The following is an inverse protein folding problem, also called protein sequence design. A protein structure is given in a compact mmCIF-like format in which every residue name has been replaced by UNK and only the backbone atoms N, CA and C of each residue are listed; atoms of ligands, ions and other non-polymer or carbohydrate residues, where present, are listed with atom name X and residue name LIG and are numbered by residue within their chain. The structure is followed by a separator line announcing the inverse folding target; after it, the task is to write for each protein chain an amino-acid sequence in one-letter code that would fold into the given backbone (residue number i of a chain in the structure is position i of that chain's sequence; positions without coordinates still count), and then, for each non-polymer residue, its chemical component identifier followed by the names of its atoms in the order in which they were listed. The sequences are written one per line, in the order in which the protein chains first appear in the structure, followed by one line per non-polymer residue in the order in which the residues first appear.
data_IF_877633321314
#
_entry.id   IF_877633321314
#
_cell.length_a   1.000
_cell.length_b   1.000
_cell.length_c   1.000
_cell.angle_alpha   90.00
_cell.angle_beta   90.00
_cell.angle_gamma   90.00
#
_symmetry.space_group_name_H-M   'P 1'
#
loop_
_entity.id
_entity.type
_entity.pdbx_description
1 polymer ?
#
# COMPACT_ATOMS: atom_id res chain seq x y z
N UNK A 1 -30.68 1.88 10.23
CA UNK A 1 -29.84 2.24 10.09
C UNK A 1 -29.68 2.91 11.64
N UNK A 2 -30.34 1.40 12.48
CA UNK A 2 -30.54 2.07 13.88
C UNK A 2 -29.70 0.95 14.97
N UNK A 3 -29.58 -0.09 14.55
CA UNK A 3 -29.00 -0.69 15.55
C UNK A 3 -27.53 -1.01 15.79
N UNK A 4 -26.30 0.05 14.72
CA UNK A 4 -24.94 -0.06 14.95
C UNK A 4 -25.09 1.18 16.16
N UNK A 5 -25.89 2.55 15.75
CA UNK A 5 -26.29 3.70 16.69
C UNK A 5 -26.16 3.41 18.25
N UNK A 6 -27.78 2.05 18.25
CA UNK A 6 -28.35 1.93 19.74
C UNK A 6 -26.99 1.33 20.12
N UNK A 7 -26.20 0.29 19.37
CA UNK A 7 -25.25 -0.09 20.41
C UNK A 7 -23.81 0.31 20.48
N UNK A 8 -23.39 1.47 19.53
CA UNK A 8 -22.37 2.32 19.99
C UNK A 8 -22.77 3.35 21.31
N UNK A 9 -24.30 3.50 21.47
CA UNK A 9 -24.27 4.39 22.28
C UNK A 9 -25.02 3.43 23.46
N UNK A 10 -24.98 2.28 23.59
CA UNK A 10 -25.03 1.21 24.75
C UNK A 10 -23.74 1.13 25.01
N UNK A 11 -22.90 1.03 24.40
CA UNK A 11 -21.17 0.62 24.46
C UNK A 11 -20.52 2.30 25.64
N UNK A 12 -20.87 3.52 24.88
CA UNK A 12 -20.54 4.34 25.40
C UNK A 12 -19.82 4.95 26.87
N UNK A 13 -20.87 4.35 27.86
CA UNK A 13 -20.59 4.40 29.77
C UNK A 13 -19.79 3.08 30.19
N UNK A 14 -19.67 2.28 29.11
CA UNK A 14 -18.83 0.86 29.42
C UNK A 14 -17.22 1.55 29.03
N UNK A 15 -17.03 2.29 28.21
CA UNK A 15 -15.58 2.89 27.13
C UNK A 15 -15.51 3.90 28.42
N UNK A 16 -15.99 4.84 28.03
CA UNK A 16 -16.39 6.45 29.71
C UNK A 16 -15.59 5.56 30.82
N UNK A 17 -16.29 4.25 30.99
CA UNK A 17 -15.77 4.10 33.00
C UNK A 17 -14.11 3.09 32.29
N UNK A 18 -14.01 2.45 31.19
CA UNK A 18 -12.83 2.18 31.34
C UNK A 18 -11.68 3.26 30.81
N UNK A 19 -11.97 3.97 30.32
CA UNK A 19 -11.44 5.21 29.66
C UNK A 19 -10.82 6.10 30.44
N UNK A 20 -10.91 6.49 31.70
CA UNK A 20 -11.07 6.63 33.47
C UNK A 20 -9.89 5.92 33.61
N UNK A 21 -9.83 4.59 33.73
CA UNK A 21 -9.13 3.43 34.29
C UNK A 21 -7.75 3.58 33.55
N UNK A 22 -7.60 3.59 32.21
CA UNK A 22 -6.75 3.88 31.60
C UNK A 22 -5.86 4.95 31.71
N UNK A 23 -4.44 4.79 32.32
CA UNK A 23 -3.98 5.27 32.27
C UNK A 23 -3.31 6.54 31.07
N UNK A 24 -3.26 7.78 30.81
CA UNK A 24 -2.39 8.75 29.70
C UNK A 24 -1.32 7.94 29.37
N UNK A 25 -1.53 7.72 28.35
CA UNK A 25 0.02 7.47 27.25
C UNK A 25 1.01 8.81 27.85
N UNK A 26 2.28 8.69 28.54
CA UNK A 26 3.38 9.57 28.73
C UNK A 26 3.80 10.72 27.67
N UNK A 27 3.10 11.75 27.31
CA UNK A 27 3.81 12.79 26.31
C UNK A 27 5.04 12.01 25.95
N UNK A 28 5.17 12.22 24.84
CA UNK A 28 6.34 11.69 23.83
C UNK A 28 7.36 13.27 23.58
N UNK A 29 8.60 13.20 24.01
CA UNK A 29 9.21 14.95 23.35
C UNK A 29 8.93 14.65 21.84
N UNK A 30 8.69 16.12 21.81
CA UNK A 30 8.51 16.63 19.88
C UNK A 30 9.85 16.70 19.43
N UNK A 31 9.86 15.85 18.47
CA UNK A 31 11.25 15.37 17.46
C UNK A 31 11.52 16.66 16.47
N UNK A 32 11.83 17.49 16.42
CA UNK A 32 12.07 18.06 15.18
C UNK A 32 12.72 17.50 13.83
N UNK A 33 12.43 17.86 12.45
CA UNK A 33 12.53 17.05 11.92
C UNK A 33 14.04 17.86 12.05
N UNK A 34 15.35 16.63 11.44
CA UNK A 34 17.01 16.60 11.21
C UNK A 34 17.12 17.76 9.85
N UNK A 35 17.71 18.46 9.33
CA UNK A 35 18.08 18.81 8.08
C UNK A 35 18.94 17.68 7.93
N UNK A 36 18.46 17.13 6.92
CA UNK A 36 19.24 16.40 5.65
C UNK A 36 19.82 16.84 5.16
N UNK A 37 21.50 16.62 5.07
CA UNK A 37 22.55 17.24 3.84
C UNK A 37 22.37 15.89 2.67
N UNK A 38 21.91 16.69 1.44
CA UNK A 38 21.44 15.52 0.18
C UNK A 38 22.72 14.88 0.05
N UNK A 39 22.23 13.82 0.22
CA UNK A 39 23.54 12.79 -0.38
C UNK A 39 23.24 13.01 -1.88
N UNK A 40 24.89 13.12 -2.69
CA UNK A 40 25.35 13.12 -4.00
C UNK A 40 24.37 12.59 -4.58
N UNK A 41 23.90 13.03 -5.80
CA UNK A 41 22.92 12.95 -6.93
C UNK A 41 23.95 11.10 -7.39
N UNK A 42 23.25 10.33 -7.39
CA UNK A 42 23.79 8.58 -7.63
C UNK A 42 24.20 8.74 -9.31
N UNK A 43 25.01 8.43 -9.81
CA UNK A 43 26.04 8.76 -11.26
C UNK A 43 25.38 8.05 -11.80
N UNK A 44 24.82 8.73 -13.58
CA UNK A 44 24.46 8.20 -14.58
C UNK A 44 24.58 6.75 -14.38
N UNK A 45 26.05 6.42 -14.95
CA UNK A 45 26.43 5.32 -14.84
C UNK A 45 26.08 4.23 -14.00
N UNK A 46 26.32 4.71 -12.76
CA UNK A 46 25.63 3.61 -11.43
C UNK A 46 23.30 3.12 -11.89
N UNK A 47 22.76 4.65 -12.25
CA UNK A 47 21.18 4.17 -12.62
C UNK A 47 21.63 3.22 -13.62
N UNK A 48 21.82 3.34 -14.90
CA UNK A 48 22.65 2.79 -16.10
C UNK A 48 22.51 1.31 -15.56
N UNK A 49 23.81 0.54 -14.71
CA UNK A 49 24.09 -0.74 -14.16
C UNK A 49 22.74 -1.16 -13.84
N UNK A 50 21.70 -0.60 -13.01
CA UNK A 50 20.69 -0.47 -12.09
C UNK A 50 19.71 -1.15 -13.53
N UNK A 51 19.64 -0.25 -14.63
CA UNK A 51 18.50 -0.72 -14.94
C UNK A 51 18.83 -1.81 -15.88
N UNK A 52 20.20 -2.01 -16.30
CA UNK A 52 20.37 -3.38 -17.21
C UNK A 52 20.50 -4.25 -16.56
N UNK A 53 20.40 -4.76 -15.18
CA UNK A 53 20.35 -5.78 -14.15
C UNK A 53 18.81 -6.17 -13.88
N UNK A 54 18.01 -4.79 -13.84
CA UNK A 54 16.92 -4.98 -14.06
C UNK A 54 16.51 -5.46 -15.37
N UNK A 55 16.67 -5.14 -16.33
CA UNK A 55 16.27 -5.65 -17.84
C UNK A 55 16.82 -6.75 -18.31
N UNK A 56 18.12 -7.45 -17.40
CA UNK A 56 18.44 -9.22 -17.45
C UNK A 56 17.75 -9.98 -16.69
N UNK A 57 16.90 -9.74 -15.59
CA UNK A 57 15.58 -10.22 -15.02
C UNK A 57 14.37 -10.11 -15.30
N UNK A 58 13.94 -8.83 -15.95
CA UNK A 58 12.27 -8.65 -16.61
C UNK A 58 11.85 -10.13 -16.97
N UNK A 59 12.34 -10.83 -17.60
CA UNK A 59 11.25 -12.29 -17.84
C UNK A 59 11.24 -13.26 -17.05
N UNK A 60 12.93 -12.68 -15.90
CA UNK A 60 12.66 -14.07 -15.07
C UNK A 60 10.97 -13.73 -14.30
N UNK A 61 11.48 -12.37 -14.05
CA UNK A 61 10.24 -12.27 -13.08
C UNK A 61 8.72 -12.00 -13.85
N UNK A 62 8.56 -11.94 -15.11
CA UNK A 62 7.26 -11.59 -15.83
C UNK A 62 6.40 -13.42 -15.85
N UNK A 63 7.35 -14.31 -15.99
CA UNK A 63 7.34 -16.01 -15.75
C UNK A 63 7.05 -15.92 -14.44
N UNK A 64 7.32 -15.54 -13.36
CA UNK A 64 6.89 -15.96 -12.01
C UNK A 64 5.09 -16.09 -11.57
N UNK A 65 5.51 -17.32 -11.29
CA UNK A 65 3.58 -17.48 -11.11
C UNK A 65 2.89 -16.59 -9.83
N UNK A 66 1.60 -16.68 -9.93
CA UNK A 66 0.98 -15.99 -9.10
C UNK A 66 1.50 -16.72 -7.40
N UNK A 67 1.70 -17.87 -7.71
CA UNK A 67 1.86 -18.41 -6.02
C UNK A 67 3.34 -18.43 -5.28
N UNK A 68 4.18 -18.11 -6.40
CA UNK A 68 5.63 -17.77 -5.97
C UNK A 68 5.57 -16.25 -5.82
N UNK A 69 4.65 -14.99 -6.45
CA UNK A 69 5.11 -14.23 -6.30
C UNK A 69 4.22 -13.89 -4.77
N UNK A 70 3.48 -14.60 -4.19
CA UNK A 70 2.14 -14.54 -3.11
C UNK A 70 3.07 -14.74 -1.91
N UNK A 71 4.36 -15.74 -2.15
CA UNK A 71 5.50 -16.70 -1.05
C UNK A 71 6.53 -14.83 -0.64
N UNK A 72 6.74 -14.63 -2.15
CA UNK A 72 7.49 -13.37 -2.22
C UNK A 72 6.87 -12.03 -1.22
N UNK A 73 5.42 -11.63 -1.43
CA UNK A 73 4.90 -10.81 -0.72
C UNK A 73 4.58 -11.30 0.65
N UNK A 74 4.72 -12.80 0.97
CA UNK A 74 4.52 -13.00 2.60
C UNK A 74 6.16 -12.98 3.41
N UNK A 75 7.20 -13.03 2.19
CA UNK A 75 8.59 -12.98 3.33
C UNK A 75 8.94 -11.32 3.45
N UNK A 76 7.99 -10.31 2.22
CA UNK A 76 7.93 -9.03 2.81
C UNK A 76 7.62 -8.46 3.75
N UNK A 77 6.12 -9.32 4.01
CA UNK A 77 5.32 -8.98 5.72
C UNK A 77 6.35 -9.42 7.03
N UNK A 78 7.05 -10.46 7.00
CA UNK A 78 7.98 -11.02 8.06
C UNK A 78 9.03 -10.38 8.15
N UNK A 79 9.55 -9.62 6.66
CA UNK A 79 10.88 -8.76 6.56
C UNK A 79 10.01 -7.46 7.56
N UNK A 80 9.35 -7.01 6.98
CA UNK A 80 8.42 -5.35 7.23
C UNK A 80 8.20 -6.02 9.16
N UNK A 81 7.85 -6.87 9.19
CA UNK A 81 7.57 -6.88 10.83
C UNK A 81 9.04 -7.04 11.74
N UNK A 82 9.79 -7.69 10.92
CA UNK A 82 11.44 -7.77 12.06
C UNK A 82 11.76 -6.36 12.11
N UNK A 83 11.69 -5.55 11.12
CA UNK A 83 12.13 -4.18 11.29
C UNK A 83 11.37 -3.02 11.60
N UNK A 84 10.05 -3.31 11.55
CA UNK A 84 9.17 -1.70 11.86
C UNK A 84 9.19 -1.48 13.08
N UNK A 85 9.90 -1.39 14.43
CA UNK A 85 10.16 -0.57 15.83
C UNK A 85 11.61 0.17 15.28
N UNK A 86 12.34 -0.27 14.40
CA UNK A 86 13.58 0.39 13.98
C UNK A 86 13.76 1.29 12.89
N UNK A 87 12.57 0.58 11.77
CA UNK A 87 12.43 1.80 10.91
C UNK A 87 11.23 3.10 11.24
N UNK A 88 10.29 2.70 12.35
CA UNK A 88 9.39 3.46 12.93
C UNK A 88 10.50 4.65 13.78
N UNK A 89 11.79 4.36 14.37
CA UNK A 89 12.64 4.89 14.82
C UNK A 89 13.23 5.88 14.16
N UNK A 90 13.63 5.21 13.22
CA UNK A 90 14.16 6.24 11.73
C UNK A 90 13.57 7.16 11.39
N UNK A 91 12.55 6.63 11.19
CA UNK A 91 11.31 7.61 10.54
C UNK A 91 11.17 8.58 11.60
N UNK A 92 10.94 8.55 12.58
CA UNK A 92 10.58 9.83 13.48
C UNK A 92 12.01 10.42 13.78
N UNK A 93 13.07 10.11 13.97
CA UNK A 93 14.46 10.62 14.22
C UNK A 93 14.51 11.32 12.67
N UNK A 94 14.03 11.30 11.72
CA UNK A 94 14.56 12.01 10.36
C UNK A 94 13.05 12.69 10.03
N UNK A 95 12.53 12.48 9.84
CA UNK A 95 11.11 13.81 9.74
C UNK A 95 10.49 14.48 10.79
N UNK A 96 10.88 13.71 11.86
CA UNK A 96 10.80 14.32 13.29
C UNK A 96 9.34 13.40 13.86
N UNK A 97 9.00 13.93 14.79
CA UNK A 97 7.73 13.55 15.90
C UNK A 97 7.24 14.04 16.66
N UNK A 98 5.62 14.67 16.54
CA UNK A 98 5.02 15.36 17.10
C UNK A 98 4.28 15.13 18.31
N UNK A 99 5.11 14.52 19.38
CA UNK A 99 4.58 14.72 20.35
C UNK A 99 4.01 12.99 20.78
N UNK A 100 3.82 12.62 19.48
CA UNK A 100 3.17 11.09 19.74
C UNK A 100 4.48 9.53 19.95
N UNK A 101 5.27 10.20 19.62
CA UNK A 101 6.75 9.07 19.71
C UNK A 101 6.60 8.75 18.23
N UNK A 102 7.24 7.18 18.43
CA UNK A 102 7.37 6.68 17.17
C UNK A 102 5.73 5.41 16.97
N UNK A 103 4.88 6.14 17.18
CA UNK A 103 3.31 5.49 17.31
C UNK A 103 2.79 6.17 16.08
N UNK A 104 3.14 7.08 15.77
CA UNK A 104 2.22 7.22 14.71
C UNK A 104 3.30 6.95 13.43
N UNK A 105 4.54 6.61 13.20
CA UNK A 105 5.25 6.58 12.10
C UNK A 105 5.14 4.80 12.05
N UNK A 106 4.71 4.16 13.16
CA UNK A 106 4.25 2.77 13.14
C UNK A 106 2.81 2.31 12.74
N UNK A 107 2.15 3.34 12.92
CA UNK A 107 1.03 3.28 12.68
C UNK A 107 0.66 3.95 10.32
N UNK A 108 1.62 4.48 10.54
CA UNK A 108 2.10 4.99 8.59
C UNK A 108 2.63 3.64 8.52
N UNK A 109 2.86 1.97 8.78
CA UNK A 109 3.04 1.12 8.33
C UNK A 109 2.24 0.04 8.13
N UNK A 110 0.91 0.19 8.90
CA UNK A 110 -0.09 -0.64 9.03
C UNK A 110 -0.80 -0.73 7.36
N UNK A 111 -0.62 0.42 6.44
CA UNK A 111 -1.08 0.28 5.09
C UNK A 111 -0.64 -0.36 4.33
N UNK A 112 0.88 -0.40 4.28
CA UNK A 112 1.78 -1.36 3.50
C UNK A 112 1.91 -2.75 4.17
N UNK A 113 1.46 -3.09 5.14
CA UNK A 113 0.94 -4.69 5.91
C UNK A 113 -0.35 -4.68 5.16
N UNK A 114 -0.90 -4.02 5.35
CA UNK A 114 -2.12 -4.46 4.76
C UNK A 114 -2.45 -4.63 3.22
N UNK A 115 -1.66 -3.90 2.54
CA UNK A 115 -1.70 -3.76 1.18
C UNK A 115 -0.90 -5.19 0.71
N UNK A 116 0.21 -5.16 1.29
CA UNK A 116 1.04 -6.55 1.01
C UNK A 116 0.25 -7.87 1.49
N UNK A 117 -0.34 -7.73 2.23
CA UNK A 117 -1.68 -8.99 2.54
C UNK A 117 -2.77 -9.14 1.57
N UNK A 118 -3.70 -8.18 1.30
CA UNK A 118 -4.02 -8.21 -0.09
C UNK A 118 -3.67 -8.28 -1.29
N UNK A 119 -2.44 -8.14 -1.54
CA UNK A 119 -1.99 -8.86 -2.84
C UNK A 119 -1.77 -10.07 -2.66
N UNK A 120 -1.30 -10.56 -1.67
CA UNK A 120 -0.45 -12.30 -1.03
C UNK A 120 -2.16 -12.79 -1.58
N UNK A 121 -3.29 -12.35 -0.79
CA UNK A 121 -3.81 -13.50 -1.02
C UNK A 121 -4.72 -12.79 -2.46
N UNK A 122 -4.47 -12.03 -3.16
CA UNK A 122 -5.24 -11.77 -4.35
C UNK A 122 -4.65 -13.02 -5.35
N UNK A 123 -3.45 -13.03 -5.28
CA UNK A 123 -2.24 -13.67 -5.80
C UNK A 123 -2.52 -15.31 -5.71
N UNK A 124 -3.01 -15.37 -4.00
CA UNK A 124 -3.02 -17.01 -3.80
C UNK A 124 -4.06 -17.49 -5.03
N UNK A 125 -5.54 -16.53 -5.10
CA UNK A 125 -6.49 -16.69 -5.61
C UNK A 125 -6.31 -16.49 -7.56
N UNK A 126 -5.03 -16.79 -8.00
CA UNK A 126 -4.70 -17.01 -9.28
C UNK A 126 -5.05 -15.23 -9.51
N UNK A 127 -4.15 -14.66 -9.33
CA UNK A 127 -5.17 -12.67 -9.50
C UNK A 127 -6.16 -12.75 -9.84
N UNK A 128 -7.58 -13.76 -9.22
CA UNK A 128 -9.06 -13.94 -9.68
C UNK A 128 -9.40 -13.93 -8.50
N UNK A 129 -9.59 -12.90 -7.05
CA UNK A 129 -10.65 -13.42 -6.15
C UNK A 129 -11.99 -12.95 -6.48
N UNK A 130 -12.95 -13.80 -6.30
CA UNK A 130 -13.99 -13.39 -6.16
C UNK A 130 -14.65 -12.07 -5.56
N UNK A 131 -15.82 -11.17 -6.89
CA UNK A 131 -16.28 -10.31 -6.34
C UNK A 131 -17.05 -10.40 -5.48
N UNK A 132 -17.95 -9.36 -4.62
CA UNK A 132 -18.78 -9.81 -3.23
C UNK A 132 -19.71 -10.03 -4.42
N UNK A 133 -20.42 -9.59 -5.56
CA UNK A 133 -21.30 -9.53 -6.15
C UNK A 133 -21.22 -8.79 -7.34
N UNK A 134 -21.64 -9.61 -8.36
CA UNK A 134 -21.85 -8.88 -9.86
C UNK A 134 -23.14 -8.61 -10.03
N UNK A 135 -23.67 -7.06 -10.65
CA UNK A 135 -24.82 -6.47 -11.07
C UNK A 135 -24.76 -5.88 -12.97
N UNK A 136 -26.03 -6.43 -13.38
CA UNK A 136 -26.14 -5.42 -15.02
C UNK A 136 -26.73 -4.49 -14.76
N UNK A 137 -26.43 -3.42 -15.49
CA UNK A 137 -27.07 -2.13 -15.40
C UNK A 137 -28.13 -1.76 -16.40
N UNK A 138 -29.12 -1.28 -16.62
CA UNK A 138 -30.03 -1.12 -17.34
C UNK A 138 -29.47 -0.80 -18.71
N UNK A 139 -28.17 -0.42 -19.19
CA UNK A 139 -27.64 -0.06 -20.26
C UNK A 139 -26.54 -1.07 -20.61
N UNK A 140 -26.73 -2.50 -20.14
CA UNK A 140 -26.05 -3.95 -20.45
C UNK A 140 -24.43 -3.59 -19.87
N UNK A 141 -24.11 -2.63 -19.00
CA UNK A 141 -22.66 -2.76 -18.38
C UNK A 141 -22.67 -3.14 -17.31
N UNK A 142 -22.00 -4.26 -16.89
CA UNK A 142 -21.10 -4.94 -15.96
C UNK A 142 -21.08 -4.33 -14.51
N UNK A 143 -20.88 -4.32 -13.31
CA UNK A 143 -20.49 -3.52 -12.02
C UNK A 143 -20.34 -4.64 -11.46
N UNK A 144 -19.01 -5.06 -11.23
CA UNK A 144 -18.71 -5.49 -10.07
C UNK A 144 -18.75 -4.87 -8.48
N UNK A 145 -19.30 -5.15 -7.13
CA UNK A 145 -18.67 -4.83 -6.39
C UNK A 145 -17.60 -5.68 -5.93
N UNK A 146 -16.66 -4.98 -5.30
CA UNK A 146 -15.25 -5.39 -4.85
C UNK A 146 -14.92 -5.08 -3.92
N UNK A 147 -14.94 -3.75 -3.02
CA UNK A 147 -14.60 -3.82 -1.66
C UNK A 147 -16.23 -3.41 -0.70
N UNK A 148 -16.37 -3.43 0.55
CA UNK A 148 -15.17 -4.07 1.48
C UNK A 148 -14.63 -5.30 1.68
N UNK A 149 -14.20 -6.10 1.46
CA UNK A 149 -13.99 -7.39 1.63
C UNK A 149 -13.23 -7.47 3.05
N UNK A 150 -13.86 -8.54 3.99
CA UNK A 150 -13.64 -9.24 5.49
C UNK A 150 -14.34 -8.13 6.63
N UNK A 151 -13.65 -8.18 7.35
CA UNK A 151 -14.38 -7.68 9.05
C UNK A 151 -14.73 -6.39 8.33
N UNK A 152 -13.63 -5.60 7.53
CA UNK A 152 -13.98 -4.27 7.42
C UNK A 152 -15.29 -3.45 6.59
N UNK A 153 -15.52 -4.55 6.14
CA UNK A 153 -16.89 -4.36 5.73
C UNK A 153 -18.14 -3.96 6.73
N UNK A 154 -17.77 -4.67 7.95
CA UNK A 154 -18.65 -3.99 9.48
C UNK A 154 -18.48 -3.13 9.77
N UNK A 155 -16.97 -2.66 9.38
CA UNK A 155 -16.89 -0.75 9.98
C UNK A 155 -17.43 -0.02 8.84
N UNK A 156 -17.13 -0.32 7.97
CA UNK A 156 -17.72 0.67 6.72
C UNK A 156 -19.13 0.23 5.92
N UNK A 157 -20.51 0.07 6.61
CA UNK A 157 -21.41 -0.93 5.99
C UNK A 157 -22.00 -0.24 4.79
N UNK A 158 -21.67 1.46 4.67
CA UNK A 158 -22.42 2.17 3.36
C UNK A 158 -20.80 2.33 2.36
N UNK A 159 -19.71 2.06 2.72
CA UNK A 159 -19.07 1.72 1.49
C UNK A 159 -18.84 1.12 0.67
N UNK A 160 -18.56 1.25 -0.57
CA UNK A 160 -18.61 0.50 -1.98
C UNK A 160 -17.27 0.94 -2.73
N UNK A 161 -16.75 0.17 -2.92
CA UNK A 161 -16.28 0.15 -3.94
C UNK A 161 -16.25 -0.86 -5.23
N UNK A 162 -16.82 0.07 -6.23
CA UNK A 162 -17.16 -0.58 -7.92
C UNK A 162 -16.06 -0.90 -8.47
N UNK A 163 -15.82 -1.93 -9.27
CA UNK A 163 -15.27 -2.07 -11.02
C UNK A 163 -15.98 -1.95 -12.16
N UNK A 164 -16.49 -1.13 -12.84
CA UNK A 164 -17.02 -0.73 -13.73
C UNK A 164 -16.54 -1.36 -15.41
N UNK A 165 -17.37 -2.29 -15.64
CA UNK A 165 -16.49 -3.15 -17.02
C UNK A 165 -16.74 -2.65 -17.73
N UNK A 166 -15.53 -2.16 -19.02
CA UNK A 166 -16.35 -1.61 -20.34
C UNK A 166 -17.49 -2.41 -21.15
N UNK A 167 -18.03 -1.75 -21.65
CA UNK A 167 -19.31 -2.14 -22.40
C UNK A 167 -18.62 -2.77 -23.47
N UNK A 168 -19.12 -4.47 -23.85
CA UNK A 168 -18.43 -5.44 -24.90
C UNK A 168 -17.60 -5.62 -24.89
N UNK A 169 -16.62 -5.49 -23.85
CA UNK A 169 -15.27 -5.70 -23.03
C UNK A 169 -15.69 -7.74 -22.49
N UNK A 170 -14.91 -8.38 -22.41
CA UNK A 170 -14.96 -9.83 -21.33
C UNK A 170 -14.94 -9.43 -20.33
N UNK A 171 -15.86 -9.58 -18.98
CA UNK A 171 -15.36 -9.31 -17.64
C UNK A 171 -14.15 -10.28 -17.44
N UNK A 172 -13.08 -9.99 -17.28
CA UNK A 172 -11.46 -10.83 -16.98
C UNK A 172 -10.90 -10.01 -15.63
N UNK A 173 -10.41 -10.60 -14.56
CA UNK A 173 -10.06 -10.69 -14.12
C UNK A 173 -8.22 -11.10 -14.21
N UNK A 174 -7.54 -10.62 -13.67
CA UNK A 174 -5.83 -10.98 -13.63
C UNK A 174 -5.48 -11.88 -14.64
N UNK A 175 -6.00 -11.92 -15.85
CA UNK A 175 -5.54 -12.36 -17.01
C UNK A 175 -3.64 -11.74 -17.71
N UNK A 176 -3.85 -10.70 -17.30
CA UNK A 176 -2.66 -10.36 -17.89
C UNK A 176 -1.56 -11.04 -16.83
N UNK A 177 -1.65 -11.33 -15.46
CA UNK A 177 -0.33 -12.22 -14.79
C UNK A 177 -0.57 -13.98 -15.05
N UNK A 178 -1.60 -14.28 -15.73
CA UNK A 178 -1.69 -15.77 -16.21
C UNK A 178 -1.44 -16.16 -17.56
N UNK A 179 -1.41 -15.03 -18.47
CA UNK A 179 -1.33 -14.93 -19.87
C UNK A 179 0.88 -14.56 -19.50
N UNK A 180 0.68 -13.88 -19.11
CA UNK A 180 2.14 -13.43 -18.90
C UNK A 180 3.53 -14.58 -18.03
N UNK A 181 2.53 -15.22 -17.58
CA UNK A 181 3.65 -16.35 -16.41
C UNK A 181 3.42 -18.05 -17.83
N UNK A 182 2.20 -17.76 -18.77
CA UNK A 182 2.41 -18.94 -19.90
C UNK A 182 3.11 -18.30 -21.06
N UNK A 183 3.67 -16.78 -21.08
CA UNK A 183 4.75 -16.53 -21.66
C UNK A 183 3.66 -15.64 -23.01
N UNK A 184 2.42 -16.07 -22.69
CA UNK A 184 1.57 -15.12 -23.87
C UNK A 184 1.56 -13.92 -23.84
N UNK A 185 1.15 -12.94 -24.56
CA UNK A 185 0.74 -11.48 -25.05
C UNK A 185 2.35 -10.33 -24.81
N UNK A 186 3.79 -10.86 -24.84
CA UNK A 186 4.87 -10.09 -24.53
C UNK A 186 5.41 -10.10 -26.10
N UNK A 187 5.64 -9.28 -26.95
CA UNK A 187 6.65 -8.89 -28.24
C UNK A 187 7.98 -9.49 -27.39
N UNK A 188 8.55 -10.02 -28.29
CA UNK A 188 9.99 -10.96 -28.40
C UNK A 188 9.58 -11.85 -27.17
N UNK A 189 8.45 -12.16 -26.54
CA UNK A 189 8.93 -12.97 -25.51
C UNK A 189 9.34 -12.29 -23.65
N UNK A 190 9.73 -10.92 -23.84
CA UNK A 190 10.20 -10.92 -22.89
C UNK A 190 9.70 -9.94 -22.19
N UNK A 191 9.91 -9.55 -20.81
CA UNK A 191 9.03 -8.34 -19.82
C UNK A 191 9.70 -6.81 -20.27
N UNK A 192 8.83 -5.61 -19.82
CA UNK A 192 9.42 -4.31 -19.46
C UNK A 192 10.32 -3.73 -18.43
N UNK A 193 10.81 -3.24 -18.33
CA UNK A 193 11.84 -1.99 -17.63
C UNK A 193 11.06 -1.08 -17.65
N UNK A 194 10.52 -0.52 -16.45
CA UNK A 194 9.75 1.35 -16.47
C UNK A 194 10.66 1.60 -15.46
N UNK A 195 11.22 3.24 -15.90
CA UNK A 195 11.71 3.85 -14.48
C UNK A 195 10.90 4.83 -14.07
N UNK A 196 9.96 4.71 -12.62
CA UNK A 196 9.23 5.79 -12.46
C UNK A 196 9.83 6.80 -11.52
N UNK A 197 10.13 8.26 -12.12
CA UNK A 197 10.72 9.16 -11.23
C UNK A 197 9.53 10.10 -10.11
N UNK A 198 10.07 9.84 -8.62
CA UNK A 198 8.99 10.57 -7.93
C UNK A 198 9.66 12.20 -7.88
N UNK A 199 9.58 13.15 -8.40
CA UNK A 199 9.33 14.77 -7.69
C UNK A 199 9.35 14.42 -6.20
N UNK A 200 10.69 14.26 -5.84
CA UNK A 200 10.82 14.76 -3.92
C UNK A 200 10.76 16.30 -3.95
N UNK A 201 9.62 17.11 -3.24
CA UNK A 201 9.18 18.41 -3.42
C UNK A 201 10.69 19.00 -2.67
N UNK A 202 11.59 20.03 -3.76
CA UNK A 202 12.40 20.88 -3.14
C UNK A 202 11.80 21.58 -2.18
N UNK A 203 12.24 21.68 -0.58
CA UNK A 203 11.72 22.46 0.27
C UNK A 203 12.36 24.22 -0.48
N UNK A 204 12.23 24.72 0.26
CA UNK A 204 12.54 26.39 0.16
C UNK A 204 13.76 26.47 -0.05
N UNK A 205 13.99 26.74 -1.44
CA UNK A 205 15.66 27.19 -1.65
C UNK A 205 15.62 28.61 -0.54
N UNK A 206 17.05 28.13 0.33
CA UNK A 206 17.51 30.04 0.98
C UNK A 206 17.44 30.57 0.20
N UNK A 207 16.53 31.39 0.30
CA UNK A 207 17.02 32.65 -0.10
C UNK A 207 18.32 33.33 1.02
N UNK A 208 19.36 33.95 -0.17
CA UNK A 208 20.93 33.49 0.56
C UNK A 208 20.47 35.11 1.34
N UNK A 209 21.16 35.37 2.01
CA UNK A 209 21.25 36.54 2.78
C UNK A 209 21.91 37.99 1.71
N UNK A 210 21.12 38.81 1.51
CA UNK A 210 20.92 40.55 1.77
C UNK A 210 22.10 40.22 0.07
N UNK A 211 21.51 41.46 -0.66
CA UNK A 211 22.17 42.40 -1.22
C UNK A 211 21.13 43.68 -1.21
N UNK A 212 22.29 44.26 -0.06
CA UNK A 212 22.29 45.90 -0.06
C UNK A 212 22.64 46.65 -1.42
#
# INVERSE_FOLDING_TARGET
MTMWTTLGNALQPLLGMLDRHVPSAPKQPVILPRRVTPHSATPSERVNEIVERLDLHKTKWTRTSCQERAKLLRRCMDSLLAVEEDLARALATHKGSYGIGIGEERTALLPIMFGLAEYCETLRAGAAPKPLSIRERKDGQLVATVLPTGPVGLLLPNFRGEVWIEPSRPASQGAVYRRKAAGEGMQDGSGGVALVLGEVARGPLALGPGGR
#
